data_IF_012022675550
#
_entry.id   IF_012022675550
#
_cell.length_a   1.000
_cell.length_b   1.000
_cell.length_c   1.000
_cell.angle_alpha   90.00
_cell.angle_beta   90.00
_cell.angle_gamma   90.00
#
_symmetry.space_group_name_H-M   'P 1'
#
loop_
_entity.id
_entity.type
_entity.pdbx_description
1 polymer ?
#
# COMPACT_ATOMS: atom_id res chain seq x y z
N UNK A 1 -9.15 -2.62 -22.00
CA UNK A 1 -8.10 -1.67 -22.00
C UNK A 1 -7.48 -2.07 -21.09
N UNK A 2 -5.56 -2.54 -21.82
CA UNK A 2 -4.98 -2.84 -20.82
C UNK A 2 -4.45 -1.91 -19.59
N UNK A 3 -3.61 -2.52 -19.06
CA UNK A 3 -3.08 -1.80 -17.76
C UNK A 3 -2.05 -0.19 -18.24
N UNK A 4 -2.78 0.63 -17.80
CA UNK A 4 -1.74 2.12 -17.99
C UNK A 4 -0.46 2.09 -17.82
N UNK A 5 -0.25 0.96 -16.54
CA UNK A 5 1.02 0.91 -15.88
C UNK A 5 1.42 -0.78 -15.52
N UNK A 6 2.53 -0.83 -16.17
CA UNK A 6 2.91 -2.66 -15.81
C UNK A 6 4.27 -2.87 -15.05
N UNK A 7 3.70 -3.34 -14.00
CA UNK A 7 4.86 -3.45 -12.59
C UNK A 7 5.87 -4.57 -13.36
N UNK A 8 7.30 -4.36 -13.61
CA UNK A 8 8.20 -5.30 -14.19
C UNK A 8 9.11 -5.76 -12.93
N UNK A 9 9.27 -5.52 -11.54
CA UNK A 9 9.69 -6.32 -10.58
C UNK A 9 8.56 -5.36 -8.87
N UNK A 10 8.92 -6.33 -8.10
CA UNK A 10 8.20 -5.72 -6.97
C UNK A 10 8.95 -6.87 -5.45
N UNK A 11 9.68 -6.09 -4.80
CA UNK A 11 10.67 -7.01 -4.16
C UNK A 11 10.36 -6.23 -2.60
N UNK A 12 10.20 -7.27 -1.42
CA UNK A 12 10.21 -6.33 -0.65
C UNK A 12 11.32 -6.67 0.61
N UNK A 13 12.02 -5.72 1.70
CA UNK A 13 13.11 -5.56 1.69
C UNK A 13 12.71 -5.21 3.54
N UNK A 14 12.75 -6.55 4.31
CA UNK A 14 12.06 -6.53 5.80
C UNK A 14 12.76 -5.17 6.53
N UNK A 15 14.19 -5.47 6.60
CA UNK A 15 15.10 -4.60 7.43
C UNK A 15 14.25 -3.30 7.33
N UNK A 16 14.19 -2.98 5.95
CA UNK A 16 13.90 -1.75 5.87
C UNK A 16 12.40 -1.49 5.81
N UNK A 17 11.79 -2.52 6.02
CA UNK A 17 9.78 -2.02 6.30
C UNK A 17 9.42 -1.40 4.83
N UNK A 18 10.15 -1.37 3.85
CA UNK A 18 9.80 -0.94 2.45
C UNK A 18 9.68 -2.31 1.68
N UNK A 19 8.85 -1.65 0.40
CA UNK A 19 8.29 -2.78 -0.99
C UNK A 19 8.69 -1.36 -1.93
N UNK A 20 9.69 -2.45 -2.64
CA UNK A 20 10.29 -1.74 -4.02
C UNK A 20 9.64 -2.16 -4.88
N UNK A 21 9.02 -1.26 -6.04
CA UNK A 21 8.64 -1.42 -7.08
C UNK A 21 9.20 -0.58 -8.39
N UNK A 22 9.47 -1.32 -9.36
CA UNK A 22 9.78 -1.42 -10.77
C UNK A 22 8.98 -1.00 -11.84
N UNK A 23 8.72 -0.17 -12.48
CA UNK A 23 7.45 -0.24 -13.49
C UNK A 23 8.24 -0.62 -14.76
N UNK A 24 7.53 -1.09 -15.93
CA UNK A 24 8.07 -1.28 -16.95
C UNK A 24 8.27 0.32 -17.94
N UNK A 25 7.63 1.10 -17.00
CA UNK A 25 7.83 2.63 -18.43
C UNK A 25 9.12 3.00 -17.45
N UNK A 26 9.99 2.30 -16.56
CA UNK A 26 11.08 2.92 -15.87
C UNK A 26 11.05 3.95 -14.74
N UNK A 27 10.12 3.82 -14.06
CA UNK A 27 9.68 4.37 -12.80
C UNK A 27 9.67 3.60 -11.42
N UNK A 28 11.18 4.23 -11.32
CA UNK A 28 11.00 3.66 -9.47
C UNK A 28 11.16 3.91 -8.30
N UNK A 29 10.16 3.33 -7.42
CA UNK A 29 10.28 3.82 -6.30
C UNK A 29 9.51 2.45 -4.74
N UNK A 30 9.64 3.00 -4.04
CA UNK A 30 9.70 2.60 -2.65
C UNK A 30 8.04 2.89 -1.45
N UNK A 31 7.43 2.04 -1.32
CA UNK A 31 6.06 2.43 -0.15
C UNK A 31 6.79 1.55 0.54
N UNK A 32 6.62 2.53 2.30
CA UNK A 32 6.90 2.15 3.79
C UNK A 32 5.47 1.04 3.70
N UNK A 33 6.06 -0.07 4.57
CA UNK A 33 4.60 -0.94 4.72
C UNK A 33 3.46 -0.30 5.92
N UNK A 34 4.10 0.68 6.48
CA UNK A 34 3.21 1.82 7.46
C UNK A 34 2.06 1.89 6.57
N UNK A 35 2.75 2.49 5.36
CA UNK A 35 1.76 3.28 4.17
C UNK A 35 0.54 2.07 3.34
N UNK A 36 1.61 1.34 3.39
CA UNK A 36 0.09 0.10 2.56
C UNK A 36 -0.54 -0.42 3.47
N UNK A 37 -0.76 -0.68 4.56
CA UNK A 37 -1.39 -1.04 5.30
C UNK A 37 -2.15 0.26 6.21
N UNK A 38 -2.03 1.16 6.35
CA UNK A 38 -2.62 2.17 6.97
C UNK A 38 -3.48 2.67 5.78
N UNK A 39 -3.55 2.59 4.78
CA UNK A 39 -4.10 3.27 3.28
C UNK A 39 -4.12 2.24 2.54
N UNK A 40 -4.38 1.00 3.18
CA UNK A 40 -5.07 -0.44 2.85
C UNK A 40 -6.25 -0.17 1.92
N UNK A 41 -6.76 -0.48 0.50
CA UNK A 41 -7.89 -0.63 -0.30
C UNK A 41 -9.10 -1.46 0.58
N UNK A 42 -8.83 -2.15 1.74
CA UNK A 42 -9.87 -3.32 1.70
C UNK A 42 -10.97 -2.22 2.14
N UNK A 43 -11.94 -2.97 2.51
CA UNK A 43 -13.30 -1.99 3.10
C UNK A 43 -13.01 -2.04 4.69
N UNK A 44 -12.38 -2.80 5.11
CA UNK A 44 -12.32 -2.47 6.42
C UNK A 44 -11.32 -1.37 7.03
N UNK A 45 -10.61 -0.66 6.19
CA UNK A 45 -9.55 0.36 6.11
C UNK A 45 -10.67 1.86 5.09
N UNK A 46 -10.95 1.00 4.08
CA UNK A 46 -11.67 2.54 3.95
C UNK A 46 -13.33 2.52 4.23
N UNK A 47 -13.62 1.45 4.87
CA UNK A 47 -15.41 1.79 4.57
C UNK A 47 -15.91 1.68 3.43
N UNK A 48 -17.25 2.38 3.56
CA UNK A 48 -17.89 2.32 1.89
C UNK A 48 -17.82 3.90 1.74
N UNK A 49 -17.62 5.05 2.70
CA UNK A 49 -17.12 6.42 2.36
C UNK A 49 -16.48 7.00 2.94
N UNK A 50 -15.84 8.15 2.30
CA UNK A 50 -14.85 9.43 3.07
C UNK A 50 -15.17 8.99 5.12
N UNK A 51 -16.17 9.15 5.27
CA UNK A 51 -16.71 9.76 6.46
C UNK A 51 -16.05 8.20 7.54
N UNK A 52 -16.46 6.99 6.62
CA UNK A 52 -16.04 6.04 7.35
C UNK A 52 -14.49 5.33 7.37
N UNK A 53 -13.91 6.20 7.20
CA UNK A 53 -12.27 5.21 6.55
C UNK A 53 -11.78 5.33 7.97
N UNK A 54 -11.09 4.31 8.55
CA UNK A 54 -10.63 4.13 9.81
C UNK A 54 -9.31 4.56 10.07
N UNK A 55 -8.60 4.86 10.77
CA UNK A 55 -7.37 5.33 11.15
C UNK A 55 -7.06 4.54 11.81
N UNK A 56 -5.54 4.00 11.21
CA UNK A 56 -5.18 2.43 11.45
C UNK A 56 -4.17 2.93 12.46
N UNK A 57 -4.10 2.28 13.75
CA UNK A 57 -2.82 3.00 14.49
C UNK A 57 -1.98 1.77 14.76
N UNK A 58 -0.40 2.53 15.65
CA UNK A 58 0.39 1.30 15.99
C UNK A 58 0.96 0.22 14.57
N UNK A 59 1.05 1.18 13.08
CA UNK A 59 1.19 0.19 12.34
C UNK A 59 3.21 0.87 11.95
N UNK A 60 3.91 0.89 12.69
CA UNK A 60 5.37 1.29 11.89
C UNK A 60 6.29 0.42 11.79
N UNK A 61 6.04 -0.63 12.53
CA UNK A 61 7.04 -1.82 12.50
C UNK A 61 5.49 -3.24 11.87
N UNK A 62 4.37 -2.82 11.35
CA UNK A 62 4.32 -3.89 10.66
C UNK A 62 5.20 -4.32 9.43
N UNK A 63 5.35 -5.75 8.80
CA UNK A 63 6.33 -5.91 8.38
C UNK A 63 5.11 -6.91 7.10
N UNK A 64 5.69 -7.18 5.85
CA UNK A 64 4.42 -8.06 4.65
C UNK A 64 5.43 -9.39 5.15
N UNK A 65 4.24 -10.54 5.21
CA UNK A 65 4.42 -11.51 5.31
C UNK A 65 4.46 -12.68 4.06
N UNK A 66 3.75 -12.01 3.15
CA UNK A 66 3.11 -12.82 2.49
C UNK A 66 3.11 -11.69 0.90
N UNK A 67 3.45 -11.97 -0.26
CA UNK A 67 2.92 -11.21 -1.23
C UNK A 67 1.69 -12.35 -2.75
N UNK A 68 0.75 -11.91 -2.46
CA UNK A 68 0.09 -12.92 -3.54
C UNK A 68 -0.46 -12.29 -4.61
N UNK A 69 0.05 -12.71 -6.23
CA UNK A 69 -0.27 -12.02 -7.10
C UNK A 69 -1.93 -12.64 -7.54
N UNK A 70 -2.65 -11.16 -8.15
CA UNK A 70 -3.83 -11.08 -8.05
C UNK A 70 -3.88 -10.93 -10.38
N UNK A 71 -3.99 -12.29 -10.48
CA UNK A 71 -4.49 -12.00 -11.97
C UNK A 71 -2.99 -11.17 -12.33
N UNK A 72 -3.34 -9.89 -13.91
CA UNK A 72 -1.91 -9.45 -14.19
C UNK A 72 -2.07 -7.95 -13.45
N UNK A 73 -3.09 -7.80 -12.54
CA UNK A 73 -3.10 -6.55 -12.53
C UNK A 73 -2.65 -6.02 -11.05
N UNK A 74 -2.92 -6.93 -10.33
CA UNK A 74 -2.64 -6.77 -8.93
C UNK A 74 -1.87 -7.18 -8.08
N UNK A 75 -1.58 -7.31 -6.27
CA UNK A 75 -1.37 -7.99 -5.18
C UNK A 75 -2.09 -8.27 -4.15
N UNK A 76 -2.49 -9.31 -3.44
CA UNK A 76 -2.81 -8.86 -2.08
C UNK A 76 -1.62 -8.99 -1.59
N UNK A 77 -1.83 -8.34 -0.49
CA UNK A 77 -0.28 -8.12 0.98
C UNK A 77 -1.04 -8.91 1.97
N UNK A 78 -0.18 -9.78 2.70
CA UNK A 78 -0.63 -10.30 3.46
C UNK A 78 0.54 -9.45 4.81
N UNK A 79 -0.16 -9.05 5.66
CA UNK A 79 0.96 -8.66 6.67
C UNK A 79 0.24 -9.08 7.79
N UNK A 80 1.86 -8.45 9.41
CA UNK A 80 1.82 -9.75 9.74
C UNK A 80 1.21 -9.32 11.38
N UNK A 81 0.27 -8.58 11.01
CA UNK A 81 -0.99 -8.41 11.70
C UNK A 81 -2.25 -8.88 11.44
N UNK A 82 -2.12 -10.15 10.32
CA UNK A 82 -3.29 -10.91 9.97
C UNK A 82 -3.89 -9.83 9.01
N UNK A 83 -4.04 -8.46 8.78
CA UNK A 83 -4.40 -7.82 7.83
C UNK A 83 -4.06 -8.07 6.61
N UNK A 84 -5.14 -9.19 5.29
CA UNK A 84 -4.97 -9.69 3.89
C UNK A 84 -5.93 -9.63 2.88
N UNK A 85 -6.40 -8.57 3.58
CA UNK A 85 -7.70 -8.42 2.58
C UNK A 85 -7.55 -7.18 1.41
N UNK A 86 -6.80 -6.59 1.38
CA UNK A 86 -6.32 -5.51 0.24
C UNK A 86 -5.71 -6.22 -1.00
N UNK A 87 -5.99 -5.65 -1.82
CA UNK A 87 -5.37 -6.04 -3.11
C UNK A 87 -5.25 -4.66 -3.65
N UNK A 88 -3.42 -4.86 -4.17
CA UNK A 88 -3.37 -3.45 -4.19
C UNK A 88 -2.99 -3.54 -6.24
N UNK A 89 -3.88 -3.12 -6.74
CA UNK A 89 -3.45 -2.63 -8.39
C UNK A 89 -2.35 -1.78 -8.34
N UNK A 90 -1.91 -2.40 -9.49
CA UNK A 90 -0.61 -1.44 -10.35
C UNK A 90 -0.78 0.08 -10.77
N UNK A 91 -2.24 0.04 -10.82
CA UNK A 91 -2.63 1.52 -10.90
C UNK A 91 -2.69 2.15 -9.72
N UNK A 92 -2.91 1.52 -8.48
CA UNK A 92 -3.18 1.69 -7.16
C UNK A 92 -2.04 2.31 -6.50
N UNK A 93 -0.67 1.53 -6.53
CA UNK A 93 0.71 1.15 -6.15
C UNK A 93 1.11 2.45 -6.55
N UNK A 94 1.20 2.35 -8.14
CA UNK A 94 1.96 3.89 -9.20
C UNK A 94 1.56 4.83 -8.13
N UNK A 95 0.15 5.27 -7.90
CA UNK A 95 -0.26 6.31 -7.52
C UNK A 95 0.05 6.99 -5.97
N UNK A 96 -0.06 5.74 -5.53
CA UNK A 96 0.68 5.76 -3.85
C UNK A 96 1.90 6.04 -3.92
N UNK A 97 2.53 5.40 -4.64
CA UNK A 97 4.22 5.81 -5.13
C UNK A 97 4.59 7.54 -5.39
N UNK A 98 3.59 8.05 -6.35
CA UNK A 98 3.89 9.21 -6.47
C UNK A 98 3.51 10.10 -5.66
N UNK A 99 2.88 9.94 -4.67
CA UNK A 99 2.16 10.54 -3.58
C UNK A 99 2.38 9.88 -2.50
N UNK A 100 3.40 9.90 -1.88
CA UNK A 100 3.54 8.56 -0.82
C UNK A 100 3.69 9.92 -0.06
N UNK A 101 4.87 10.59 0.27
CA UNK A 101 4.91 12.09 1.31
C UNK A 101 3.97 12.42 1.35
N UNK A 102 2.71 12.92 0.31
CA UNK A 102 1.61 13.49 1.20
C UNK A 102 0.47 12.55 1.64
N UNK A 103 0.13 11.51 1.30
CA UNK A 103 -0.42 10.51 2.05
C UNK A 103 0.12 10.45 3.53
N UNK A 104 1.24 9.92 3.35
CA UNK A 104 1.96 9.70 5.04
C UNK A 104 1.64 11.17 5.90
N UNK A 105 1.99 11.91 5.13
CA UNK A 105 1.64 13.64 5.85
C UNK A 105 -0.23 13.52 6.30
N UNK A 106 -0.96 13.32 5.23
CA UNK A 106 -2.28 13.26 5.65
C UNK A 106 -2.36 12.51 6.81
N UNK A 107 -2.07 10.93 6.92
CA UNK A 107 -2.09 9.99 7.98
C UNK A 107 -1.77 10.56 9.24
N UNK A 108 0.02 11.02 9.60
CA UNK A 108 0.00 11.96 10.38
C UNK A 108 -0.94 12.98 10.84
N UNK A 109 -1.44 13.84 10.18
CA UNK A 109 -1.51 15.07 10.73
C UNK A 109 -3.26 14.73 11.43
N UNK A 110 -3.98 13.46 10.12
CA UNK A 110 -5.60 12.94 11.09
C UNK A 110 -4.87 12.26 12.24
N UNK A 111 -3.90 11.90 13.09
CA UNK A 111 -3.16 11.14 13.88
C UNK A 111 -3.68 12.31 15.21
N UNK A 112 -3.01 13.35 14.66
CA UNK A 112 -2.90 14.78 15.68
C UNK A 112 -4.31 15.08 16.02
N UNK A 113 -5.29 14.32 15.42
CA UNK A 113 -6.81 14.69 15.85
C UNK A 113 -7.37 14.31 16.71
N UNK A 114 -6.93 13.20 17.52
CA UNK A 114 -7.43 12.20 18.28
C UNK A 114 -7.25 12.63 19.23
#
# INVERSE_FOLDING_TARGET
MGNEYELESIVYKNKEKKLYLQFKDGFNSSLSTELLRVESPSAEVQGHSKLQKQIVLNKKEVAIKNIERVGNYAVRIHFDDGHNTGIYSWRLLRSMAQNSEKIIKNYYNRLKKI
#
